data_IF_020260007991
#
_entry.id   IF_020260007991
#
_cell.length_a   1.000
_cell.length_b   1.000
_cell.length_c   1.000
_cell.angle_alpha   90.00
_cell.angle_beta   90.00
_cell.angle_gamma   90.00
#
_symmetry.space_group_name_H-M   'P 1'
#
loop_
_entity.id
_entity.type
_entity.pdbx_description
1 polymer ?
#
# COMPACT_ATOMS: atom_id res chain seq x y z
N UNK A 1 47.56 28.77 -56.10
CA UNK A 1 47.48 28.52 -55.05
C UNK A 1 45.92 28.28 -54.58
N UNK A 2 45.85 27.27 -54.24
CA UNK A 2 43.76 27.23 -53.95
C UNK A 2 43.99 27.43 -52.18
N UNK A 3 42.95 28.89 -51.81
CA UNK A 3 42.83 29.13 -50.42
C UNK A 3 41.83 28.02 -49.83
N UNK A 4 42.34 27.55 -48.91
CA UNK A 4 41.43 26.39 -48.25
C UNK A 4 40.80 27.38 -47.40
N UNK A 5 39.43 27.43 -47.45
CA UNK A 5 38.22 28.23 -46.37
C UNK A 5 37.73 27.55 -45.33
N UNK A 6 38.61 27.81 -44.13
CA UNK A 6 38.19 27.08 -42.74
C UNK A 6 36.57 27.36 -42.85
N UNK A 7 35.67 26.94 -42.52
CA UNK A 7 34.35 26.49 -42.40
C UNK A 7 34.20 27.24 -40.79
N UNK A 8 34.20 28.31 -40.29
CA UNK A 8 33.47 28.70 -38.97
C UNK A 8 32.53 28.03 -38.26
N UNK A 9 32.54 26.67 -37.93
CA UNK A 9 31.73 25.60 -36.38
C UNK A 9 31.77 26.96 -35.56
N UNK A 10 30.20 27.25 -36.13
CA UNK A 10 29.42 27.71 -35.35
C UNK A 10 29.16 27.08 -33.71
N UNK A 11 29.79 27.37 -32.87
CA UNK A 11 29.80 27.37 -30.96
C UNK A 11 28.43 27.55 -30.49
N UNK A 12 28.04 26.47 -29.57
CA UNK A 12 26.98 26.79 -28.78
C UNK A 12 27.59 27.44 -27.50
N UNK A 13 26.24 28.57 -27.86
CA UNK A 13 26.69 29.83 -27.29
C UNK A 13 26.46 29.82 -25.68
N UNK A 14 26.51 30.42 -24.70
CA UNK A 14 26.21 30.58 -23.45
C UNK A 14 24.50 30.62 -22.95
N UNK A 15 23.84 31.50 -23.38
CA UNK A 15 22.53 31.59 -23.70
C UNK A 15 22.01 30.32 -23.80
N UNK A 16 21.95 29.34 -24.98
CA UNK A 16 21.60 28.67 -25.23
C UNK A 16 21.57 27.63 -24.15
N UNK A 17 22.49 27.35 -23.60
CA UNK A 17 22.58 26.22 -22.70
C UNK A 17 21.34 26.69 -21.39
N UNK A 18 21.88 28.02 -21.07
CA UNK A 18 20.70 28.62 -20.24
C UNK A 18 19.36 28.45 -20.35
N UNK A 19 18.93 28.78 -22.06
CA UNK A 19 17.68 28.51 -22.34
C UNK A 19 17.28 27.22 -22.02
N UNK A 20 17.76 26.63 -21.97
CA UNK A 20 17.93 24.42 -22.36
C UNK A 20 17.43 24.64 -21.23
N UNK A 21 18.07 24.88 -19.59
CA UNK A 21 18.34 24.46 -18.49
C UNK A 21 16.89 25.62 -17.75
N UNK A 22 16.21 26.44 -18.26
CA UNK A 22 15.07 26.92 -17.77
C UNK A 22 14.38 26.29 -18.25
N UNK A 23 13.89 25.56 -19.53
CA UNK A 23 12.68 25.36 -19.79
C UNK A 23 12.96 23.52 -19.25
N UNK A 24 14.04 22.78 -19.14
CA UNK A 24 14.07 21.70 -18.33
C UNK A 24 13.37 22.01 -17.26
N UNK A 25 13.61 22.81 -16.12
CA UNK A 25 13.55 23.58 -14.88
C UNK A 25 11.87 23.72 -14.70
N UNK A 26 11.20 24.60 -15.76
CA UNK A 26 10.24 25.08 -16.35
C UNK A 26 8.92 23.34 -16.27
N UNK A 27 9.89 22.61 -16.98
CA UNK A 27 9.40 21.49 -16.89
C UNK A 27 8.83 20.33 -15.94
N UNK A 28 9.90 20.24 -14.88
CA UNK A 28 9.84 19.58 -13.80
C UNK A 28 9.30 20.35 -12.89
N UNK A 29 9.16 21.55 -12.61
CA UNK A 29 7.99 22.50 -11.97
C UNK A 29 6.53 21.97 -12.22
N UNK A 30 6.26 21.53 -13.52
CA UNK A 30 4.85 20.97 -13.83
C UNK A 30 4.31 19.89 -13.48
N UNK A 31 5.67 18.99 -14.12
CA UNK A 31 5.79 17.35 -14.18
C UNK A 31 5.45 16.58 -12.49
N UNK A 32 6.89 16.97 -11.81
CA UNK A 32 7.19 16.88 -10.48
C UNK A 32 6.06 16.46 -9.24
N UNK A 33 5.15 17.12 -8.75
CA UNK A 33 3.75 16.68 -7.99
C UNK A 33 2.97 16.25 -8.60
N UNK A 34 3.11 15.91 -9.61
CA UNK A 34 2.07 14.87 -9.78
C UNK A 34 2.03 13.79 -10.24
N UNK A 35 3.37 13.02 -10.17
CA UNK A 35 3.71 11.79 -10.04
C UNK A 35 3.74 11.31 -8.58
N UNK A 36 3.96 12.16 -7.66
CA UNK A 36 3.99 12.11 -6.48
C UNK A 36 2.99 10.93 -6.26
N UNK A 37 1.98 12.38 -5.88
CA UNK A 37 0.46 12.01 -5.93
C UNK A 37 0.08 10.62 -6.31
N UNK A 38 0.26 10.16 -7.64
CA UNK A 38 -0.11 9.12 -8.00
C UNK A 38 0.64 7.93 -7.31
N UNK A 39 1.62 8.02 -7.18
CA UNK A 39 2.29 7.03 -6.37
C UNK A 39 2.10 7.07 -5.42
N UNK A 40 1.66 8.00 -4.08
CA UNK A 40 1.13 8.12 -2.78
C UNK A 40 -0.70 7.34 -2.78
N UNK A 41 -1.08 7.67 -4.00
CA UNK A 41 -2.24 7.01 -3.67
C UNK A 41 -2.57 5.37 -4.83
N UNK A 42 -1.48 5.10 -5.61
CA UNK A 42 -1.31 3.80 -5.70
C UNK A 42 -0.93 2.90 -4.87
N UNK A 43 -0.03 3.47 -3.45
CA UNK A 43 0.44 2.92 -2.48
C UNK A 43 -0.98 2.37 -1.55
N UNK A 44 -1.76 3.59 -1.10
CA UNK A 44 -2.64 3.56 -0.25
C UNK A 44 -3.74 2.11 -1.23
N UNK A 45 -3.76 2.31 -2.52
CA UNK A 45 -4.89 1.22 -3.21
C UNK A 45 -4.24 -0.27 -2.98
N UNK A 46 -2.84 -0.01 -2.75
CA UNK A 46 -2.28 -1.50 -2.45
C UNK A 46 -2.23 -1.81 -1.88
N UNK A 47 -2.02 -1.29 -0.36
CA UNK A 47 -2.39 -1.43 0.99
C UNK A 47 -3.86 -1.82 1.17
N UNK A 48 -5.08 -1.54 0.69
CA UNK A 48 -5.93 -2.46 0.54
C UNK A 48 -6.77 -3.42 -0.05
N UNK A 49 -6.01 -3.42 -1.69
CA UNK A 49 -6.30 -4.60 -2.09
C UNK A 49 -5.64 -6.00 -1.22
N UNK A 50 -4.14 -5.98 -0.29
CA UNK A 50 -3.45 -6.40 0.14
C UNK A 50 -4.10 -7.55 1.59
N UNK A 51 -4.75 -5.99 2.12
CA UNK A 51 -5.64 -6.13 3.53
C UNK A 51 -6.81 -7.45 2.93
N UNK A 52 -7.90 -6.34 1.93
CA UNK A 52 -8.74 -7.48 1.74
C UNK A 52 -8.33 -8.79 0.81
N UNK A 53 -7.52 -9.07 0.68
CA UNK A 53 -6.99 -10.32 0.55
C UNK A 53 -6.66 -11.12 2.34
N UNK A 54 -5.89 -10.36 2.81
CA UNK A 54 -6.05 -10.83 4.14
C UNK A 54 -7.05 -11.08 5.16
N UNK A 55 -8.02 -10.23 4.97
CA UNK A 55 -9.37 -10.35 4.97
C UNK A 55 -10.26 -11.60 4.94
N UNK A 56 -9.89 -12.10 3.44
CA UNK A 56 -10.19 -13.34 3.10
C UNK A 56 -9.87 -14.68 3.55
N UNK A 57 -8.70 -14.55 3.48
CA UNK A 57 -7.51 -15.32 4.22
C UNK A 57 -8.03 -16.15 6.08
N UNK A 58 -8.67 -14.82 6.61
CA UNK A 58 -9.08 -14.58 7.82
C UNK A 58 -10.57 -15.07 8.14
N UNK A 59 -11.30 -15.10 6.81
CA UNK A 59 -12.96 -15.55 6.95
C UNK A 59 -12.37 -17.19 6.83
N UNK A 60 -10.99 -17.76 6.22
CA UNK A 60 -11.24 -19.36 5.42
C UNK A 60 -10.64 -19.46 6.57
N UNK A 61 -9.99 -19.25 7.44
CA UNK A 61 -9.02 -19.68 8.50
C UNK A 61 -10.17 -19.85 9.96
N UNK A 62 -11.49 -18.86 10.11
CA UNK A 62 -12.26 -18.64 10.79
C UNK A 62 -13.84 -20.11 10.16
N UNK A 63 -13.60 -20.67 9.01
CA UNK A 63 -14.43 -21.49 8.40
C UNK A 63 -13.87 -22.59 9.11
N UNK A 64 -12.75 -23.27 8.81
CA UNK A 64 -12.30 -24.19 9.25
C UNK A 64 -11.81 -24.54 10.72
N UNK A 65 -12.02 -23.38 11.50
CA UNK A 65 -10.75 -23.46 13.22
C UNK A 65 -11.79 -23.25 13.68
N UNK A 66 -13.10 -22.45 13.31
CA UNK A 66 -14.64 -21.79 14.16
C UNK A 66 -14.60 -20.67 14.88
N UNK A 67 -12.99 -19.90 15.01
CA UNK A 67 -12.47 -18.76 15.16
C UNK A 67 -11.77 -17.92 14.58
N UNK A 68 -10.91 -16.75 14.77
CA UNK A 68 -9.93 -16.28 13.96
C UNK A 68 -8.76 -16.20 14.91
N UNK A 69 -7.87 -16.38 14.33
CA UNK A 69 -6.20 -16.40 15.00
C UNK A 69 -6.23 -15.43 16.24
N UNK A 70 -5.54 -15.78 17.25
CA UNK A 70 -5.46 -14.90 18.30
C UNK A 70 -4.38 -13.99 18.00
N UNK A 71 -4.68 -12.70 18.99
CA UNK A 71 -3.15 -11.84 18.33
C UNK A 71 -1.72 -12.28 18.38
N UNK A 72 -1.24 -13.85 19.56
CA UNK A 72 -0.36 -13.93 19.91
C UNK A 72 -0.01 -14.65 18.38
N UNK A 73 -1.06 -15.58 17.98
CA UNK A 73 -0.55 -16.35 16.44
C UNK A 73 -0.84 -15.56 15.45
N UNK A 74 -1.37 -14.21 15.29
CA UNK A 74 -1.04 -13.73 14.68
C UNK A 74 -1.40 -13.71 12.92
N UNK A 75 -1.09 -13.17 11.71
CA UNK A 75 -1.04 -13.18 10.61
C UNK A 75 -0.07 -14.78 10.48
N UNK A 76 0.98 -14.91 10.99
CA UNK A 76 1.26 -16.10 11.06
C UNK A 76 0.91 -17.06 10.52
N UNK A 77 -0.65 -17.61 11.64
CA UNK A 77 -1.42 -18.80 11.41
C UNK A 77 -2.03 -19.09 10.20
N UNK A 78 -2.08 -17.82 9.48
CA UNK A 78 -3.03 -17.98 7.96
C UNK A 78 -1.66 -18.95 6.97
N UNK A 79 -0.37 -18.92 7.30
CA UNK A 79 0.75 -19.84 6.54
C UNK A 79 1.08 -21.04 7.81
N UNK A 80 1.35 -21.22 9.03
CA UNK A 80 2.24 -21.77 9.54
C UNK A 80 0.69 -22.30 10.72
N UNK A 81 0.78 -23.94 10.50
CA UNK A 81 -0.25 -24.63 11.13
C UNK A 81 0.39 -24.01 12.70
N UNK A 82 -0.86 -23.25 13.41
CA UNK A 82 -0.85 -22.38 15.05
C UNK A 82 -0.33 -24.22 15.79
N UNK A 83 0.15 -23.77 16.80
CA UNK A 83 0.56 -25.05 18.03
C UNK A 83 -1.18 -25.03 18.71
N UNK A 84 -1.99 -24.48 18.67
CA UNK A 84 -3.43 -24.51 19.48
C UNK A 84 -4.31 -25.43 18.40
N UNK A 85 -3.63 -26.15 17.24
CA UNK A 85 -4.25 -26.80 16.29
C UNK A 85 -4.74 -27.84 16.88
N UNK A 86 -6.26 -28.75 16.71
CA UNK A 86 -6.38 -29.99 17.72
C UNK A 86 -6.76 -30.90 16.29
N UNK A 87 -6.39 -30.31 14.94
CA UNK A 87 -5.96 -30.98 13.89
C UNK A 87 -7.36 -30.64 12.69
N UNK A 88 -7.92 -29.44 13.21
CA UNK A 88 -9.18 -28.96 12.42
C UNK A 88 -8.45 -27.72 11.33
N UNK A 89 -6.91 -27.47 11.35
CA UNK A 89 -6.28 -26.89 10.16
C UNK A 89 -5.85 -27.20 9.26
N UNK A 90 -6.33 -26.67 8.45
CA UNK A 90 -6.89 -27.11 6.27
C UNK A 90 -5.80 -26.26 5.84
N UNK A 91 -5.09 -25.14 6.19
CA UNK A 91 -4.21 -24.04 5.65
C UNK A 91 -3.17 -24.90 4.62
N UNK A 92 -2.01 -23.83 3.85
CA UNK A 92 -1.88 -22.59 4.25
C UNK A 92 -3.58 -21.71 3.45
N UNK A 93 -3.27 -20.74 3.92
CA UNK A 93 -5.06 -19.81 3.79
C UNK A 93 -4.50 -18.74 2.79
N UNK A 94 -3.11 -18.39 2.85
CA UNK A 94 -2.63 -17.68 2.49
C UNK A 94 -1.64 -18.22 0.91
N UNK A 95 -1.05 -17.78 -0.51
CA UNK A 95 -0.36 -18.39 -1.12
C UNK A 95 0.97 -17.08 -0.98
N UNK A 96 1.94 -17.84 -0.60
CA UNK A 96 3.46 -17.73 -0.50
C UNK A 96 3.34 -16.42 0.74
N UNK A 97 4.75 -15.53 1.06
CA UNK A 97 5.12 -15.17 2.51
C UNK A 97 3.71 -14.13 2.56
N UNK A 98 3.54 -13.91 4.32
CA UNK A 98 2.69 -12.74 4.80
C UNK A 98 3.32 -11.20 4.01
N UNK A 99 2.16 -10.63 3.06
CA UNK A 99 2.13 -9.14 2.65
C UNK A 99 3.00 -8.23 3.19
N UNK A 100 4.04 -7.50 3.37
CA UNK A 100 4.16 -5.99 4.05
C UNK A 100 3.19 -5.43 3.11
N UNK A 101 3.18 -4.56 4.16
CA UNK A 101 2.23 -2.90 3.62
C UNK A 101 3.30 -1.98 2.43
N UNK A 102 2.53 -1.47 1.59
CA UNK A 102 3.25 -0.48 0.68
C UNK A 102 5.00 0.31 0.82
N UNK A 103 4.82 0.29 2.19
CA UNK A 103 5.62 1.04 2.92
C UNK A 103 6.90 0.06 3.37
N UNK A 104 6.67 -0.94 3.44
CA UNK A 104 7.58 -1.73 3.91
C UNK A 104 7.12 -1.94 5.84
N UNK A 105 6.23 -1.88 5.99
CA UNK A 105 5.69 -2.40 7.58
C UNK A 105 4.77 -3.55 7.35
N UNK A 106 4.75 -3.78 8.84
CA UNK A 106 3.97 -5.45 9.05
C UNK A 106 2.06 -4.75 9.22
N UNK A 107 1.57 -5.33 8.61
CA UNK A 107 -0.12 -4.96 8.95
C UNK A 107 -0.42 -5.34 10.35
N UNK A 108 -0.67 -4.74 10.69
CA UNK A 108 -1.46 -4.77 12.25
C UNK A 108 -2.57 -5.47 12.53
N UNK A 109 -2.25 -6.50 13.13
CA UNK A 109 -3.86 -7.54 13.19
C UNK A 109 -3.89 -7.62 14.80
N UNK A 110 -5.31 -8.10 15.12
CA UNK A 110 -5.80 -7.65 16.36
C UNK A 110 -6.91 -8.79 17.14
N UNK A 111 -7.29 -9.54 17.49
CA UNK A 111 -8.37 -10.51 17.78
C UNK A 111 -8.45 -10.81 19.28
N UNK A 112 -9.37 -10.41 20.07
CA UNK A 112 -10.48 -9.53 19.52
C UNK A 112 -10.05 -8.52 18.69
N UNK A 113 -10.92 -7.83 17.70
CA UNK A 113 -10.77 -6.66 17.83
C UNK A 113 -10.60 -5.50 18.96
N UNK A 114 -10.03 -4.49 18.96
CA UNK A 114 -10.65 -2.95 19.81
C UNK A 114 -11.48 -2.28 19.32
N UNK A 115 -11.23 -2.07 17.66
CA UNK A 115 -12.49 -1.52 17.21
C UNK A 115 -13.63 -1.87 16.58
N UNK A 116 -13.14 -3.48 16.15
CA UNK A 116 -14.50 -4.40 15.60
C UNK A 116 -14.34 -5.81 16.63
N UNK A 117 -15.33 -5.54 17.55
CA UNK A 117 -15.47 -6.19 19.23
C UNK A 117 -16.09 -7.88 18.16
N UNK A 118 -16.90 -7.71 17.33
CA UNK A 118 -17.17 -8.67 16.56
C UNK A 118 -17.23 -9.64 15.92
N UNK A 119 -15.45 -8.89 15.75
CA UNK A 119 -14.32 -9.37 14.79
C UNK A 119 -13.06 -9.11 15.20
N UNK A 120 -12.33 -8.65 14.06
CA UNK A 120 -10.81 -8.66 13.88
C UNK A 120 -10.58 -7.07 14.02
N UNK A 121 -9.52 -6.57 13.83
CA UNK A 121 -8.74 -5.21 13.88
C UNK A 121 -7.60 -5.98 12.44
N UNK A 122 -7.75 -5.22 11.36
CA UNK A 122 -6.47 -5.34 10.29
C UNK A 122 -6.57 -4.00 9.59
N UNK A 123 -4.98 -3.66 10.17
CA UNK A 123 -4.78 -1.95 9.40
C UNK A 123 -2.96 -1.88 9.19
N UNK A 124 -3.28 -0.86 8.11
CA UNK A 124 -1.91 -0.36 7.89
C UNK A 124 -1.52 0.99 8.95
N UNK A 125 -0.25 0.99 9.49
CA UNK A 125 0.12 2.52 10.24
C UNK A 125 0.58 3.83 9.26
N UNK A 126 0.82 3.80 7.83
CA UNK A 126 1.25 4.35 6.62
C UNK A 126 2.53 4.20 6.47
N UNK A 127 2.60 5.56 6.22
CA UNK A 127 4.39 5.71 5.51
C UNK A 127 4.78 5.87 7.01
N UNK A 128 4.85 6.49 8.30
CA UNK A 128 5.44 6.70 9.12
C UNK A 128 6.02 5.71 10.03
N UNK A 129 4.56 4.52 10.17
CA UNK A 129 4.92 3.49 11.00
C UNK A 129 3.91 3.62 12.20
N UNK A 130 3.50 4.89 12.20
CA UNK A 130 2.57 5.36 13.93
C UNK A 130 1.26 4.90 13.37
N UNK A 131 0.64 5.32 15.04
CA UNK A 131 -0.98 5.46 15.02
C UNK A 131 -1.55 6.86 14.82
N UNK A 132 -2.36 7.03 13.48
CA UNK A 132 -2.81 8.40 13.30
C UNK A 132 -2.24 8.88 11.87
N UNK A 133 -1.54 9.75 12.09
CA UNK A 133 -1.22 10.61 11.02
C UNK A 133 -2.05 11.29 9.89
N UNK A 134 -2.04 12.06 8.81
CA UNK A 134 -2.53 12.64 7.89
C UNK A 134 -1.81 12.47 6.19
N UNK A 135 -2.78 11.80 5.37
CA UNK A 135 -2.32 11.91 4.05
C UNK A 135 -1.74 10.74 3.81
N UNK A 136 -0.59 10.42 3.63
CA UNK A 136 0.09 9.08 3.26
C UNK A 136 0.70 8.48 4.44
N UNK A 137 0.07 9.27 5.65
CA UNK A 137 1.02 8.53 6.93
C UNK A 137 -0.24 8.43 7.84
N UNK A 138 -1.37 8.64 7.08
CA UNK A 138 -3.00 8.17 7.59
C UNK A 138 -3.01 6.69 7.91
N UNK A 139 -3.32 6.55 8.98
CA UNK A 139 -3.74 4.63 9.32
C UNK A 139 -4.68 4.19 7.75
N UNK A 140 -4.81 2.93 7.80
CA UNK A 140 -5.54 2.61 6.56
C UNK A 140 -5.96 1.21 6.82
N UNK A 141 -7.33 1.12 7.55
CA UNK A 141 -7.70 0.41 8.19
C UNK A 141 -9.10 -0.12 7.21
N UNK A 142 -9.27 -1.79 7.47
CA UNK A 142 -10.51 -2.01 7.15
C UNK A 142 -11.89 -1.71 7.27
N UNK A 143 -11.99 -1.13 8.24
CA UNK A 143 -13.52 -0.55 8.87
C UNK A 143 -13.67 0.55 8.37
N UNK A 144 -12.78 1.34 7.98
CA UNK A 144 -13.19 2.59 7.43
C UNK A 144 -13.99 2.74 6.23
N UNK A 145 -13.89 1.13 5.27
CA UNK A 145 -14.53 1.05 4.28
C UNK A 145 -16.20 0.58 3.82
N UNK A 146 -16.46 0.30 5.51
CA UNK A 146 -17.87 0.09 6.19
C UNK A 146 -18.49 0.79 5.97
N UNK A 147 -17.79 2.14 6.40
CA UNK A 147 -18.89 3.62 6.98
C UNK A 147 -18.93 4.39 5.46
N UNK A 148 -18.14 4.22 4.32
CA UNK A 148 -18.25 4.64 2.86
C UNK A 148 -19.76 4.90 2.57
N UNK A 149 -20.43 6.01 2.37
CA UNK A 149 -21.43 6.23 1.60
C UNK A 149 -22.62 5.08 0.49
N UNK A 150 -20.83 5.19 0.27
CA UNK A 150 -20.93 4.64 -1.26
C UNK A 150 -21.49 3.21 -1.61
N UNK A 151 -21.51 2.36 -0.10
CA UNK A 151 -21.74 1.21 0.47
C UNK A 151 -23.36 0.90 1.15
N UNK A 152 -23.38 2.35 1.80
CA UNK A 152 -24.71 2.65 2.69
C UNK A 152 -26.22 2.40 2.20
N UNK A 153 -25.94 2.11 0.90
CA UNK A 153 -27.53 2.02 0.27
C UNK A 153 -27.91 0.84 -0.12
N UNK A 154 -27.66 -0.44 0.24
CA UNK A 154 -27.61 -1.64 -0.46
C UNK A 154 -29.15 -2.42 0.85
N UNK A 155 -30.37 -2.63 0.55
CA UNK A 155 -30.83 -2.92 1.45
C UNK A 155 -30.32 -4.73 2.43
N UNK A 156 -30.82 -4.18 2.91
CA UNK A 156 -30.49 -5.65 3.78
C UNK A 156 -31.93 -6.73 3.56
N UNK A 157 -31.71 -7.66 2.79
CA UNK A 157 -32.54 -8.78 2.29
C UNK A 157 -32.77 -10.17 3.17
#
# INVERSE_FOLDING_TARGET
MKRIKFQQKEGFTLFEVIAVLFLVAALYALVGPSIWKRLETGKVQTARAQMALLKNCLNDYRLDMGTYPSTAEGLAALRVRPASDRGNWNGPYIEGPIPKDPWGNEYVYRFPGTRNYDSFDLYSLGADGEEGGSGVNADISLWEEEDDPVYSGLPEG
#
